data_IF_725962940165
#
_entry.id   IF_725962940165
#
_cell.length_a   1.000
_cell.length_b   1.000
_cell.length_c   1.000
_cell.angle_alpha   90.00
_cell.angle_beta   90.00
_cell.angle_gamma   90.00
#
_symmetry.space_group_name_H-M   'P 1'
#
loop_
_entity.id
_entity.type
_entity.pdbx_description
1 polymer ?
#
# COMPACT_ATOMS: atom_id res chain seq x y z
N UNK A 1 -35.39 56.32 -43.82
CA UNK A 1 -34.86 55.01 -43.77
C UNK A 1 -33.55 54.86 -41.93
N UNK A 2 -33.88 54.26 -41.23
CA UNK A 2 -32.80 53.36 -40.06
C UNK A 2 -31.28 53.27 -40.14
N UNK A 3 -30.82 53.39 -39.27
CA UNK A 3 -29.78 53.71 -38.91
C UNK A 3 -29.18 52.19 -38.93
N UNK A 4 -28.61 51.35 -38.78
CA UNK A 4 -28.11 50.05 -37.99
C UNK A 4 -26.27 50.19 -37.99
N UNK A 5 -25.47 50.80 -36.74
CA UNK A 5 -24.35 50.96 -36.90
C UNK A 5 -23.62 49.24 -36.34
N UNK A 6 -22.98 48.11 -36.79
CA UNK A 6 -22.58 47.30 -36.11
C UNK A 6 -21.76 47.36 -35.62
N UNK A 7 -21.54 47.39 -33.91
CA UNK A 7 -20.44 46.82 -32.95
C UNK A 7 -20.10 45.30 -33.30
N UNK A 8 -18.53 45.09 -33.17
CA UNK A 8 -17.92 43.76 -33.48
C UNK A 8 -17.11 44.37 -32.34
N UNK A 9 -17.85 43.47 -31.11
CA UNK A 9 -16.87 42.72 -29.57
C UNK A 9 -16.08 42.19 -29.48
N UNK A 10 -14.80 42.06 -30.12
CA UNK A 10 -13.86 41.17 -29.98
C UNK A 10 -13.19 40.46 -28.60
N UNK A 11 -14.46 39.52 -28.40
CA UNK A 11 -13.61 38.70 -26.83
C UNK A 11 -12.36 38.26 -27.05
N UNK A 12 -11.21 38.49 -26.18
CA UNK A 12 -9.74 38.29 -26.02
C UNK A 12 -9.65 37.32 -24.94
N UNK A 13 -9.59 35.73 -25.68
CA UNK A 13 -9.87 34.45 -24.61
C UNK A 13 -8.10 34.68 -24.19
N UNK A 14 -8.13 34.31 -22.99
CA UNK A 14 -7.19 34.43 -21.81
C UNK A 14 -7.07 32.97 -21.69
N UNK A 15 -5.81 31.99 -22.61
CA UNK A 15 -5.80 30.96 -22.07
C UNK A 15 -4.66 30.87 -20.83
N UNK A 16 -5.56 30.34 -19.46
CA UNK A 16 -4.63 30.34 -18.19
C UNK A 16 -4.21 28.93 -18.27
N UNK A 17 -3.12 28.46 -18.83
CA UNK A 17 -2.05 27.39 -18.66
C UNK A 17 -2.08 27.53 -16.70
N UNK A 18 -2.62 26.69 -16.43
CA UNK A 18 -3.08 25.89 -14.79
C UNK A 18 -1.38 24.64 -15.21
N UNK A 19 -0.12 24.95 -14.16
CA UNK A 19 0.79 24.19 -14.00
C UNK A 19 -0.41 22.99 -13.03
N UNK A 20 -0.36 21.54 -14.22
CA UNK A 20 -0.51 20.59 -13.63
C UNK A 20 0.32 20.00 -11.96
N UNK A 21 -0.26 20.47 -11.02
CA UNK A 21 0.48 19.99 -9.97
C UNK A 21 0.65 18.06 -10.19
N UNK A 22 1.88 18.13 -10.36
CA UNK A 22 2.12 16.84 -10.70
C UNK A 22 2.43 16.01 -9.02
N UNK A 23 1.46 15.14 -8.77
CA UNK A 23 0.92 14.80 -7.64
C UNK A 23 2.23 14.25 -6.82
N UNK A 24 2.83 14.71 -5.72
CA UNK A 24 3.82 13.95 -5.05
C UNK A 24 4.02 12.02 -5.58
N UNK A 25 4.45 11.34 -5.82
CA UNK A 25 4.85 10.24 -6.79
C UNK A 25 4.76 9.89 -5.04
N UNK A 26 3.30 9.45 -5.11
CA UNK A 26 3.06 8.48 -3.75
C UNK A 26 4.34 7.26 -3.83
N UNK A 27 4.64 6.62 -2.90
CA UNK A 27 5.72 5.77 -2.94
C UNK A 27 5.08 4.28 -2.82
N UNK A 28 5.07 3.60 -3.74
CA UNK A 28 4.52 2.33 -4.04
C UNK A 28 4.26 1.69 -2.66
N UNK A 29 2.84 0.84 -2.92
CA UNK A 29 2.46 0.06 -1.39
C UNK A 29 3.26 -1.20 -1.10
N UNK A 30 3.71 -1.77 -2.56
CA UNK A 30 4.81 -2.77 -2.42
C UNK A 30 6.07 -3.17 -3.03
N UNK A 31 6.91 -2.00 -2.12
CA UNK A 31 8.24 -1.51 -2.32
C UNK A 31 8.97 -1.68 -0.96
N UNK A 32 9.98 -1.82 -0.92
CA UNK A 32 11.15 -1.41 0.08
C UNK A 32 11.01 0.21 0.27
N UNK A 33 10.93 1.03 -0.26
CA UNK A 33 10.58 2.07 -0.38
C UNK A 33 9.77 2.96 0.68
N UNK A 34 8.75 1.86 0.59
CA UNK A 34 7.69 2.16 1.69
C UNK A 34 7.84 1.60 2.86
N UNK A 35 7.85 2.08 3.97
CA UNK A 35 8.50 1.76 5.47
C UNK A 35 7.76 0.63 5.77
N UNK A 36 6.64 1.03 5.74
CA UNK A 36 5.50 0.08 6.23
C UNK A 36 5.73 -1.76 5.90
N UNK A 37 5.81 -1.36 4.35
CA UNK A 37 5.68 -3.15 3.77
C UNK A 37 7.04 -3.37 3.86
N UNK A 38 8.52 -2.83 4.47
CA UNK A 38 9.74 -3.30 4.95
C UNK A 38 9.58 -3.89 6.52
N UNK A 39 8.57 -2.92 7.49
CA UNK A 39 8.07 -3.85 8.51
C UNK A 39 7.13 -5.13 8.25
N UNK A 40 6.76 -4.86 7.25
CA UNK A 40 5.57 -6.42 7.29
C UNK A 40 6.24 -7.67 6.53
N UNK A 41 7.39 -7.62 6.03
CA UNK A 41 8.45 -7.91 5.87
C UNK A 41 8.92 -8.82 6.51
N UNK A 42 9.37 -8.00 7.42
CA UNK A 42 10.12 -7.74 8.78
C UNK A 42 9.31 -8.90 9.67
N UNK A 43 7.89 -8.29 9.60
CA UNK A 43 7.33 -9.31 10.54
C UNK A 43 7.31 -10.52 9.85
N UNK A 44 6.78 -10.74 8.74
CA UNK A 44 6.94 -12.17 8.54
C UNK A 44 8.07 -12.91 8.13
N UNK A 45 9.36 -11.86 8.23
CA UNK A 45 10.63 -13.57 8.08
C UNK A 45 11.01 -13.28 9.80
N UNK A 46 10.04 -12.55 11.20
CA UNK A 46 10.70 -12.82 12.62
C UNK A 46 9.61 -13.88 12.77
N UNK A 47 8.25 -14.17 11.86
CA UNK A 47 6.91 -15.01 12.37
C UNK A 47 7.56 -16.20 11.62
N UNK A 48 8.63 -16.59 10.75
CA UNK A 48 9.15 -17.64 9.25
C UNK A 48 10.42 -17.84 10.67
N UNK A 49 11.23 -17.22 11.31
CA UNK A 49 12.13 -17.34 12.36
C UNK A 49 11.39 -18.33 13.57
N UNK A 50 10.85 -17.85 14.18
CA UNK A 50 10.12 -18.44 15.57
C UNK A 50 9.43 -19.75 14.75
N UNK A 51 8.84 -20.09 13.77
CA UNK A 51 8.24 -21.09 13.21
C UNK A 51 9.66 -22.22 13.19
N UNK A 52 10.60 -22.15 12.74
CA UNK A 52 11.81 -22.71 12.76
C UNK A 52 12.17 -23.36 13.72
N UNK A 53 12.49 -22.17 14.47
CA UNK A 53 12.76 -22.53 16.04
C UNK A 53 11.85 -23.27 17.32
N UNK A 54 10.75 -23.32 16.93
CA UNK A 54 9.59 -24.19 17.42
C UNK A 54 9.24 -25.43 17.25
N UNK A 55 9.10 -25.36 15.93
CA UNK A 55 9.28 -26.12 15.35
C UNK A 55 10.59 -27.39 15.20
N UNK A 56 11.63 -26.57 15.68
CA UNK A 56 12.72 -27.66 16.09
C UNK A 56 12.75 -27.84 17.80
N UNK A 57 12.15 -27.47 18.11
CA UNK A 57 12.09 -27.67 19.98
C UNK A 57 10.86 -28.59 19.98
N UNK A 58 9.90 -28.95 19.04
CA UNK A 58 8.15 -29.55 19.19
C UNK A 58 8.28 -31.11 18.98
N UNK A 59 8.66 -31.73 20.74
CA UNK A 59 8.62 -32.96 21.09
C UNK A 59 7.67 -33.71 20.33
N UNK A 60 6.37 -33.43 20.02
CA UNK A 60 4.81 -34.23 19.81
C UNK A 60 4.32 -33.64 18.73
N UNK A 61 3.03 -34.05 18.02
CA UNK A 61 2.32 -33.44 16.96
C UNK A 61 1.67 -31.70 16.99
N UNK A 62 1.48 -32.47 18.80
CA UNK A 62 0.41 -31.37 19.31
C UNK A 62 1.14 -29.84 19.17
N UNK A 63 2.54 -30.02 19.95
CA UNK A 63 3.44 -28.79 20.23
C UNK A 63 3.43 -28.31 18.67
N UNK A 64 3.96 -29.49 17.95
CA UNK A 64 3.92 -28.25 16.30
C UNK A 64 2.91 -28.14 15.35
N UNK A 65 1.78 -28.81 15.97
CA UNK A 65 0.43 -28.18 15.04
C UNK A 65 -0.11 -26.17 15.92
N UNK A 66 0.26 -26.40 17.72
CA UNK A 66 0.36 -25.34 17.89
C UNK A 66 1.43 -24.07 17.08
N UNK A 67 2.63 -24.34 17.61
CA UNK A 67 4.06 -23.70 16.37
C UNK A 67 3.11 -23.15 15.22
N UNK A 68 2.89 -23.72 14.28
CA UNK A 68 1.97 -23.44 13.36
C UNK A 68 0.67 -23.00 13.52
N UNK A 69 0.14 -22.96 14.11
CA UNK A 69 -1.08 -22.15 14.37
C UNK A 69 -0.59 -20.52 14.89
N UNK A 70 -0.09 -20.69 15.68
CA UNK A 70 0.66 -19.08 16.28
C UNK A 70 1.00 -18.86 15.10
N UNK A 71 2.21 -19.27 13.99
CA UNK A 71 2.76 -18.30 12.88
C UNK A 71 1.47 -17.90 11.96
N UNK A 72 0.45 -18.46 11.77
CA UNK A 72 -0.47 -18.53 10.87
C UNK A 72 -1.34 -17.33 11.36
N UNK A 73 -1.68 -17.12 12.98
CA UNK A 73 -2.03 -16.05 13.72
C UNK A 73 -1.18 -14.46 13.75
N UNK A 74 0.09 -14.79 14.06
CA UNK A 74 1.37 -13.71 13.52
C UNK A 74 1.19 -13.37 12.19
N UNK A 75 1.00 -13.92 10.61
CA UNK A 75 0.97 -13.57 9.58
C UNK A 75 -0.11 -13.03 9.17
N UNK A 76 -1.70 -13.44 9.96
CA UNK A 76 -2.95 -12.39 10.08
C UNK A 76 -2.48 -11.12 10.66
N UNK A 77 -2.46 -11.26 11.74
CA UNK A 77 -1.72 -9.92 12.62
C UNK A 77 -1.08 -9.14 11.32
N UNK A 78 0.18 -9.23 11.54
CA UNK A 78 1.24 -8.53 10.19
C UNK A 78 0.15 -8.09 9.07
N UNK A 79 -1.11 -8.96 8.07
CA UNK A 79 -1.52 -8.27 7.23
C UNK A 79 -2.42 -7.40 7.62
N UNK A 80 -3.09 -7.81 9.01
CA UNK A 80 -3.97 -7.04 9.38
C UNK A 80 -3.55 -5.45 9.85
N UNK A 81 -2.61 -4.92 9.98
CA UNK A 81 -1.42 -3.89 10.55
C UNK A 81 -1.21 -3.28 9.81
N UNK A 82 -0.32 -4.29 8.45
CA UNK A 82 -0.08 -3.50 7.29
C UNK A 82 -1.01 -2.70 6.34
N UNK A 83 -2.33 -3.28 6.44
CA UNK A 83 -3.77 -2.77 6.04
C UNK A 83 -4.12 -1.64 7.00
N UNK A 84 -4.22 -1.95 7.33
CA UNK A 84 -4.72 -0.79 8.57
C UNK A 84 -4.15 0.57 8.39
N UNK A 85 -2.42 0.50 8.49
CA UNK A 85 -1.15 1.73 8.31
C UNK A 85 -1.57 1.91 6.79
N UNK A 86 -1.79 1.59 5.85
CA UNK A 86 -1.77 1.78 4.51
C UNK A 86 -3.34 2.60 4.37
N UNK A 87 -4.65 2.12 4.98
CA UNK A 87 -5.81 2.73 5.12
C UNK A 87 -5.47 3.90 5.60
N UNK A 88 -5.21 4.33 7.08
CA UNK A 88 -4.73 5.36 8.13
C UNK A 88 -4.25 6.81 6.87
N UNK A 89 -3.21 6.18 5.81
CA UNK A 89 -2.52 6.99 5.30
C UNK A 89 -3.03 7.46 3.92
N UNK A 90 -4.38 6.82 3.94
CA UNK A 90 -4.99 7.03 2.45
C UNK A 90 -4.70 6.36 1.51
N UNK A 91 -3.84 5.10 1.45
CA UNK A 91 -2.60 4.63 0.22
C UNK A 91 -3.93 3.05 -0.09
N UNK A 92 -4.23 3.07 -1.44
CA UNK A 92 -5.28 2.11 -1.81
C UNK A 92 -4.60 0.64 -2.40
N UNK A 93 -4.68 0.53 -1.22
CA UNK A 93 -4.13 -1.30 -1.49
C UNK A 93 -5.14 -2.19 -2.90
N UNK A 94 -4.32 -1.95 -4.07
CA UNK A 94 -5.26 -2.88 -4.91
C UNK A 94 -5.00 -4.51 -4.70
N UNK A 95 -6.11 -4.88 -5.05
CA UNK A 95 -5.76 -6.37 -5.03
C UNK A 95 -4.43 -6.73 -5.94
N UNK A 96 -3.75 -7.07 -5.60
CA UNK A 96 -2.23 -7.58 -5.73
C UNK A 96 -1.58 -8.94 -4.91
N UNK A 97 -1.16 -9.89 -5.45
CA UNK A 97 -0.20 -10.80 -4.43
C UNK A 97 0.56 -10.56 -4.51
N UNK A 98 1.04 -10.78 -2.80
CA UNK A 98 1.95 -10.12 -2.58
C UNK A 98 3.33 -11.60 -2.46
N UNK A 99 4.22 -11.42 -3.29
CA UNK A 99 5.16 -12.51 -3.25
C UNK A 99 6.37 -11.98 -2.36
N UNK A 100 6.70 -12.67 -1.22
CA UNK A 100 7.96 -13.17 -0.69
C UNK A 100 8.91 -13.79 -1.86
N UNK A 101 10.25 -12.98 -2.16
CA UNK A 101 11.17 -13.64 -2.57
C UNK A 101 11.83 -14.55 -1.49
N UNK A 102 11.98 -15.82 -2.15
CA UNK A 102 12.50 -16.86 -1.57
C UNK A 102 13.83 -17.01 -0.56
#
# INVERSE_FOLDING_TARGET
>A
MTIRTLLIAAAAIAATTTPSMARPRSVPVYSDANPYYLDYKTDLSEAKRELRKDLARADDAASREDAWHEYRREVADARHDFRKEMAERGMVIRRGRVTVEE
#
